data_IF_901039847916
#
_entry.id   IF_901039847916
#
_cell.length_a   1.000
_cell.length_b   1.000
_cell.length_c   1.000
_cell.angle_alpha   90.00
_cell.angle_beta   90.00
_cell.angle_gamma   90.00
#
_symmetry.space_group_name_H-M   'P 1'
#
loop_
_entity.id
_entity.type
_entity.pdbx_description
1 polymer ?
#
# COMPACT_ATOMS: atom_id res chain seq x y z
N UNK A 1 -20.78 -12.36 11.41
CA UNK A 1 -20.57 -11.56 10.19
C UNK A 1 -20.21 -10.34 10.21
N UNK A 2 -18.56 -9.84 10.46
CA UNK A 2 -18.53 -8.83 10.63
C UNK A 2 -18.76 -8.02 9.08
N UNK A 3 -19.59 -6.48 9.85
CA UNK A 3 -19.81 -5.54 8.84
C UNK A 3 -18.66 -4.54 8.69
N UNK A 4 -18.23 -4.50 7.57
CA UNK A 4 -17.41 -3.34 7.39
C UNK A 4 -17.80 -1.76 7.35
N UNK A 5 -16.95 -0.92 7.33
CA UNK A 5 -16.86 0.77 8.06
C UNK A 5 -17.58 0.70 6.61
N UNK A 6 -17.55 0.42 5.30
CA UNK A 6 -18.16 0.70 4.13
C UNK A 6 -19.55 0.37 3.92
N UNK A 7 -19.88 -0.95 4.49
CA UNK A 7 -20.97 -1.38 4.63
C UNK A 7 -22.20 -0.31 5.35
N UNK A 8 -21.51 0.00 6.38
CA UNK A 8 -22.42 0.50 7.34
C UNK A 8 -22.47 2.20 6.84
N UNK A 9 -21.29 2.87 6.30
CA UNK A 9 -21.91 4.14 5.78
C UNK A 9 -22.65 3.99 4.44
N UNK A 10 -22.70 3.11 4.19
CA UNK A 10 -23.86 2.74 3.17
C UNK A 10 -25.23 2.80 3.38
N UNK A 11 -25.46 2.11 4.80
CA UNK A 11 -27.00 1.94 5.61
C UNK A 11 -27.16 3.51 6.37
N UNK A 12 -26.54 4.29 6.84
CA UNK A 12 -26.36 5.04 8.14
C UNK A 12 -26.93 6.29 7.53
N UNK A 13 -27.31 6.56 6.25
CA UNK A 13 -27.53 7.65 5.25
C UNK A 13 -29.32 8.28 5.17
N UNK A 14 -30.35 6.93 6.10
CA UNK A 14 -31.11 7.09 5.79
C UNK A 14 -32.34 7.69 6.86
N UNK A 15 -31.23 8.14 7.86
CA UNK A 15 -32.09 8.55 9.18
C UNK A 15 -31.26 9.91 9.92
N UNK A 16 -31.98 11.11 8.86
CA UNK A 16 -31.71 11.93 9.69
C UNK A 16 -32.30 13.89 9.11
N UNK A 17 -33.89 14.38 9.21
CA UNK A 17 -34.43 15.22 8.09
C UNK A 17 -34.98 16.05 9.39
N UNK A 18 -34.51 17.08 9.87
CA UNK A 18 -35.58 18.13 10.66
C UNK A 18 -34.86 19.32 10.90
N UNK A 19 -34.92 20.64 9.96
CA UNK A 19 -34.79 21.69 10.12
C UNK A 19 -33.82 22.22 10.58
N UNK A 20 -33.49 23.33 9.68
CA UNK A 20 -33.49 24.61 10.15
C UNK A 20 -32.29 25.31 8.89
N UNK A 21 -33.10 26.99 8.09
CA UNK A 21 -32.14 27.73 7.54
C UNK A 21 -31.87 27.56 5.80
N UNK A 22 -32.16 28.52 5.52
CA UNK A 22 -32.06 28.52 3.98
C UNK A 22 -31.04 29.41 3.65
N UNK A 23 -30.14 29.27 2.83
CA UNK A 23 -29.76 29.92 1.86
C UNK A 23 -29.68 29.26 0.26
N UNK A 24 -30.66 29.37 -0.33
CA UNK A 24 -31.22 28.89 -1.32
C UNK A 24 -30.21 29.17 -2.59
N UNK A 25 -28.85 28.97 -3.07
CA UNK A 25 -28.04 28.94 -4.10
C UNK A 25 -28.76 28.01 -4.76
N UNK A 26 -29.81 27.61 -5.13
CA UNK A 26 -30.65 26.81 -6.39
C UNK A 26 -30.70 27.23 -7.61
N UNK A 27 -29.02 27.03 -7.84
CA UNK A 27 -29.21 27.12 -9.59
C UNK A 27 -30.03 25.75 -9.68
N UNK A 28 -31.35 25.97 -10.30
CA UNK A 28 -31.99 24.55 -10.54
C UNK A 28 -31.77 24.00 -12.44
N UNK A 29 -30.65 23.74 -12.22
CA UNK A 29 -29.90 22.97 -13.93
C UNK A 29 -30.31 21.86 -12.96
N UNK A 30 -31.31 20.73 -13.30
CA UNK A 30 -31.04 19.48 -12.67
C UNK A 30 -30.15 18.50 -13.01
N UNK A 31 -29.10 18.34 -11.97
CA UNK A 31 -27.80 17.63 -12.13
C UNK A 31 -27.73 16.88 -13.13
N UNK A 32 -27.80 17.25 -14.59
CA UNK A 32 -27.49 16.10 -15.74
C UNK A 32 -26.72 14.72 -14.78
N UNK A 33 -27.10 13.62 -14.54
CA UNK A 33 -26.46 12.59 -13.70
C UNK A 33 -24.35 12.21 -14.91
N UNK A 34 -23.72 12.50 -14.32
CA UNK A 34 -22.73 12.48 -14.88
C UNK A 34 -22.46 11.03 -15.15
N UNK A 35 -22.33 10.56 -16.74
CA UNK A 35 -21.86 9.13 -16.90
C UNK A 35 -20.54 8.97 -15.90
N UNK A 36 -20.84 7.03 -15.61
CA UNK A 36 -20.18 6.52 -15.03
C UNK A 36 -18.71 6.08 -15.56
N UNK A 37 -17.95 6.94 -15.76
CA UNK A 37 -16.91 6.20 -16.94
C UNK A 37 -16.11 5.05 -16.20
N UNK A 38 -16.26 5.20 -15.03
CA UNK A 38 -15.47 3.95 -14.61
C UNK A 38 -16.09 2.53 -14.03
N UNK A 39 -17.60 2.42 -14.66
CA UNK A 39 -18.18 1.64 -14.12
C UNK A 39 -17.36 -0.07 -14.56
N UNK A 40 -16.77 -0.67 -15.70
CA UNK A 40 -16.20 -0.97 -16.28
C UNK A 40 -14.44 -1.53 -15.58
N UNK A 41 -13.72 -0.41 -14.91
CA UNK A 41 -12.31 -0.67 -14.46
C UNK A 41 -12.58 -1.75 -13.74
N UNK A 42 -11.93 -2.75 -14.10
CA UNK A 42 -11.80 -4.01 -13.09
C UNK A 42 -10.12 -3.81 -12.17
N UNK A 43 -10.08 -4.08 -10.73
CA UNK A 43 -9.21 -3.62 -10.04
C UNK A 43 -8.09 -4.89 -10.34
N UNK A 44 -6.96 -4.10 -10.27
CA UNK A 44 -5.45 -5.08 -9.91
C UNK A 44 -5.72 -6.82 -9.07
N UNK A 45 -5.80 -7.57 -9.71
CA UNK A 45 -6.05 -9.01 -9.34
C UNK A 45 -5.06 -9.42 -8.29
N UNK A 46 -5.48 -10.25 -7.67
CA UNK A 46 -4.10 -10.67 -6.75
C UNK A 46 -3.20 -11.81 -7.15
N UNK A 47 -3.52 -12.58 -8.36
CA UNK A 47 -2.54 -12.58 -9.46
C UNK A 47 -1.70 -12.28 -9.59
N UNK A 48 -1.95 -11.06 -9.70
CA UNK A 48 -1.34 -10.01 -10.61
C UNK A 48 -0.39 -9.32 -9.37
N UNK A 49 -0.48 -8.93 -8.36
CA UNK A 49 0.26 -9.17 -6.97
C UNK A 49 1.22 -10.12 -6.71
N UNK A 50 1.15 -11.03 -6.67
CA UNK A 50 1.51 -12.43 -6.92
C UNK A 50 2.82 -12.10 -7.89
N UNK A 51 2.51 -11.95 -8.71
CA UNK A 51 3.26 -11.68 -10.27
C UNK A 51 4.35 -10.65 -9.77
N UNK A 52 4.21 -9.95 -9.32
CA UNK A 52 4.99 -8.23 -8.82
C UNK A 52 5.90 -9.01 -7.66
N UNK A 53 5.41 -9.67 -6.96
CA UNK A 53 6.38 -9.55 -5.72
C UNK A 53 7.29 -10.91 -6.79
N UNK A 54 7.25 -11.93 -7.22
CA UNK A 54 7.76 -12.71 -7.86
C UNK A 54 8.51 -12.20 -8.69
N UNK A 55 8.25 -11.48 -9.47
CA UNK A 55 9.59 -10.60 -10.14
C UNK A 55 10.34 -9.52 -9.49
N UNK A 56 9.89 -8.70 -8.22
CA UNK A 56 11.17 -8.61 -7.58
C UNK A 56 11.65 -9.31 -6.57
N UNK A 57 11.26 -10.33 -6.15
CA UNK A 57 11.93 -11.66 -5.35
C UNK A 57 13.07 -12.08 -6.18
N UNK A 58 13.05 -12.21 -7.83
CA UNK A 58 13.72 -12.34 -8.70
C UNK A 58 15.37 -11.65 -8.88
N UNK A 59 14.34 -10.31 -9.05
CA UNK A 59 15.22 -9.42 -9.28
C UNK A 59 16.29 -9.40 -7.93
N UNK A 60 15.81 -9.92 -6.58
CA UNK A 60 16.94 -9.13 -5.64
C UNK A 60 17.38 -10.33 -5.63
N UNK A 61 17.18 -11.84 -5.89
CA UNK A 61 17.75 -13.07 -6.24
C UNK A 61 19.19 -12.65 -6.99
N UNK A 62 19.14 -12.63 -8.15
CA UNK A 62 20.08 -12.00 -9.50
C UNK A 62 21.06 -10.85 -9.03
N UNK A 63 20.63 -9.37 -8.24
CA UNK A 63 20.97 -8.51 -7.24
C UNK A 63 21.78 -8.99 -5.93
N UNK A 64 21.73 -10.39 -5.30
CA UNK A 64 22.02 -10.23 -3.99
C UNK A 64 21.13 -10.11 -2.98
N UNK A 65 20.25 -9.03 -3.14
CA UNK A 65 19.48 -8.19 -1.76
C UNK A 65 19.11 -9.40 -1.42
N UNK A 66 18.59 -9.41 0.08
CA UNK A 66 18.00 -10.36 1.16
C UNK A 66 16.76 -10.17 0.81
N UNK A 67 15.94 -8.71 1.43
CA UNK A 67 15.01 -8.22 1.07
C UNK A 67 14.83 -6.73 0.46
N UNK A 68 13.44 -6.53 0.50
CA UNK A 68 12.98 -4.85 0.29
C UNK A 68 12.25 -4.70 1.09
N UNK A 69 12.58 -3.16 1.27
CA UNK A 69 11.34 -2.34 2.60
C UNK A 69 10.76 -1.00 1.69
N UNK A 70 9.59 -1.21 1.70
CA UNK A 70 8.69 -0.38 1.83
C UNK A 70 8.07 0.27 3.01
N UNK A 71 7.47 1.86 1.98
CA UNK A 71 7.02 2.21 2.82
C UNK A 71 5.85 3.00 2.74
N UNK A 72 4.68 3.10 3.78
CA UNK A 72 3.36 3.84 3.02
C UNK A 72 3.22 5.03 1.64
N UNK A 73 2.64 4.22 0.47
CA UNK A 73 3.21 4.89 -0.54
C UNK A 73 2.64 4.17 -1.69
N UNK A 74 2.90 4.47 -2.99
CA UNK A 74 2.69 3.78 -4.22
C UNK A 74 3.00 2.61 -4.33
N UNK A 75 4.85 2.38 -3.95
CA UNK A 75 5.03 0.92 -4.08
C UNK A 75 4.47 0.14 -3.25
N UNK A 76 4.33 0.15 -1.74
CA UNK A 76 3.16 -0.51 -1.10
C UNK A 76 2.26 -0.99 -1.43
N UNK A 77 1.23 0.12 -2.17
CA UNK A 77 -0.05 -0.16 -3.34
C UNK A 77 0.18 -1.04 -4.49
N UNK A 78 1.85 -1.09 -4.97
CA UNK A 78 1.52 -1.50 -6.20
C UNK A 78 1.79 -2.72 -5.86
N UNK A 79 2.81 -3.40 -4.57
CA UNK A 79 3.49 -4.78 -4.44
C UNK A 79 2.23 -5.15 -3.38
N UNK A 80 1.32 -4.63 -2.10
CA UNK A 80 0.82 -5.89 -1.28
C UNK A 80 -0.98 -4.90 -1.51
N UNK A 81 -1.49 -4.03 -1.80
CA UNK A 81 -2.56 -3.31 -1.96
C UNK A 81 -3.03 -2.31 -0.79
N UNK A 82 -2.37 -2.68 -0.02
CA UNK A 82 -2.65 -1.50 1.35
C UNK A 82 -2.55 -0.48 1.06
N UNK A 83 -3.97 0.40 0.78
CA UNK A 83 -3.74 1.99 1.23
C UNK A 83 -3.73 2.83 2.02
N UNK A 84 -2.10 3.14 1.97
CA UNK A 84 -1.73 4.00 3.59
C UNK A 84 -1.56 5.27 3.39
N UNK A 85 -1.99 6.72 3.78
CA UNK A 85 -0.99 7.66 3.81
C UNK A 85 0.18 8.00 4.57
N UNK A 86 1.43 8.29 4.49
CA UNK A 86 2.65 8.34 4.98
C UNK A 86 2.07 9.81 6.45
N UNK A 87 2.12 9.31 7.36
CA UNK A 87 2.36 10.09 8.60
C UNK A 87 3.68 10.09 9.81
N UNK A 88 3.79 10.58 10.76
CA UNK A 88 4.88 9.99 11.67
C UNK A 88 4.98 9.12 12.14
N UNK A 89 3.65 8.02 11.87
CA UNK A 89 4.04 6.53 12.29
C UNK A 89 4.41 5.60 10.85
N UNK A 90 5.70 4.57 11.50
CA UNK A 90 6.03 3.65 10.31
C UNK A 90 4.71 2.66 10.33
N UNK A 91 4.32 2.94 8.81
CA UNK A 91 3.45 1.84 8.28
C UNK A 91 4.41 0.95 7.08
N UNK A 92 4.52 -0.08 6.91
CA UNK A 92 5.70 -0.60 5.80
C UNK A 92 5.11 -1.84 5.68
N UNK A 93 6.22 -2.44 4.60
CA UNK A 93 6.01 -3.85 3.88
C UNK A 93 7.81 -4.46 3.99
N UNK A 94 7.63 -5.71 4.20
CA UNK A 94 8.78 -6.37 3.86
C UNK A 94 8.75 -7.31 3.30
N UNK A 95 9.61 -7.40 1.49
CA UNK A 95 9.35 -8.84 0.32
C UNK A 95 10.94 -9.35 0.81
N UNK A 96 10.91 -10.52 1.87
CA UNK A 96 12.14 -11.31 1.58
C UNK A 96 11.88 -11.78 0.01
N UNK A 97 13.52 -12.11 -0.28
CA UNK A 97 13.95 -12.57 -1.63
C UNK A 97 13.57 -13.58 -2.28
N UNK A 98 13.07 -14.56 -1.38
CA UNK A 98 12.39 -15.92 -0.91
C UNK A 98 11.07 -15.80 0.27
N UNK A 99 10.25 -16.50 0.03
CA UNK A 99 8.60 -16.46 0.72
C UNK A 99 7.89 -15.41 0.98
N UNK A 100 6.80 -15.13 1.87
CA UNK A 100 6.02 -14.42 1.47
C UNK A 100 6.15 -13.24 2.11
N UNK A 101 5.22 -12.11 2.14
CA UNK A 101 5.73 -10.90 2.59
C UNK A 101 5.31 -10.71 4.33
N UNK A 102 5.19 -9.34 4.37
CA UNK A 102 5.11 -9.08 6.23
C UNK A 102 5.08 -7.53 6.15
N UNK A 103 3.84 -7.41 7.01
CA UNK A 103 3.51 -5.68 6.86
C UNK A 103 3.57 -5.33 8.34
N UNK A 104 4.13 -3.77 8.49
CA UNK A 104 4.21 -3.55 9.67
C UNK A 104 3.45 -2.27 9.85
N UNK A 105 2.74 -1.73 11.01
CA UNK A 105 1.45 -1.12 11.10
C UNK A 105 0.93 -0.60 12.72
N UNK A 106 0.93 0.61 12.95
CA UNK A 106 0.68 0.47 14.45
C UNK A 106 -0.81 -0.59 14.78
N UNK A 107 -0.92 -0.83 16.41
CA UNK A 107 -1.79 -1.72 16.64
C UNK A 107 -3.00 -1.62 16.12
N UNK A 108 -3.61 -0.23 16.40
CA UNK A 108 -4.88 0.33 16.35
C UNK A 108 -4.93 0.60 15.12
N UNK A 109 -4.04 0.26 13.60
CA UNK A 109 -4.21 0.98 12.84
C UNK A 109 -4.99 -0.53 11.33
N UNK A 110 -4.22 -1.85 12.40
CA UNK A 110 -3.88 -3.35 11.36
C UNK A 110 -5.39 -3.82 11.13
N UNK A 111 -6.74 -3.60 12.09
CA UNK A 111 -8.10 -3.19 10.91
C UNK A 111 -8.12 -3.06 9.77
N UNK A 112 -7.70 -1.51 9.35
CA UNK A 112 -8.07 -1.11 8.47
C UNK A 112 -7.01 -1.50 7.14
N UNK A 113 -5.71 -1.60 7.70
CA UNK A 113 -4.32 -1.97 7.16
C UNK A 113 -5.13 -3.71 6.31
N UNK A 114 -5.85 -4.41 7.02
CA UNK A 114 -6.17 -5.78 7.10
C UNK A 114 -7.45 -5.39 5.97
N UNK A 115 -8.32 -4.61 5.86
CA UNK A 115 -9.22 -4.42 5.01
C UNK A 115 -8.71 -4.38 3.45
N UNK A 116 -7.77 -3.80 3.33
CA UNK A 116 -6.75 -3.63 2.04
C UNK A 116 -5.59 -4.37 1.49
N UNK A 117 -4.97 -4.77 2.43
CA UNK A 117 -4.38 -5.62 2.20
C UNK A 117 -4.36 -7.20 0.95
N UNK A 118 -4.06 -7.18 0.01
CA UNK A 118 -4.06 -8.61 -1.29
C UNK A 118 -4.22 -8.95 -1.49
N UNK A 119 -2.81 -9.23 -0.54
CA UNK A 119 -1.64 -10.30 0.03
C UNK A 119 -1.08 -10.94 0.87
N UNK A 120 -0.44 -11.92 1.57
CA UNK A 120 0.14 -12.02 2.34
C UNK A 120 -0.80 -12.18 3.94
N UNK A 121 -0.67 -12.47 4.80
CA UNK A 121 -1.68 -12.60 6.19
C UNK A 121 -0.94 -12.33 7.28
N UNK A 122 0.94 -12.17 7.33
CA UNK A 122 1.33 -11.35 8.28
C UNK A 122 1.47 -9.68 8.57
N UNK A 123 1.00 -9.81 9.68
CA UNK A 123 0.71 -8.03 9.73
C UNK A 123 1.14 -8.11 11.26
N UNK A 124 2.11 -7.39 11.49
CA UNK A 124 3.18 -7.11 13.06
C UNK A 124 2.85 -5.72 13.36
N UNK A 125 2.52 -5.52 14.23
CA UNK A 125 1.86 -4.36 14.90
C UNK A 125 2.46 -3.75 15.94
N UNK A 126 3.01 -2.25 16.34
CA UNK A 126 3.63 -1.79 17.66
C UNK A 126 2.84 -1.22 17.94
N UNK A 127 2.68 -0.99 19.46
CA UNK A 127 2.34 -0.03 20.12
C UNK A 127 2.92 1.71 20.26
N UNK A 128 2.41 2.48 20.58
CA UNK A 128 2.87 3.98 20.52
C UNK A 128 4.67 4.35 21.07
N UNK A 129 4.72 3.25 22.40
CA UNK A 129 6.06 2.86 23.17
C UNK A 129 6.75 2.57 22.80
N UNK A 130 6.71 1.72 21.74
CA UNK A 130 7.77 0.16 21.31
C UNK A 130 8.52 0.98 19.96
N UNK A 131 9.54 0.13 19.83
CA UNK A 131 10.21 0.20 18.53
C UNK A 131 9.70 -0.21 17.27
N UNK A 132 8.64 0.40 16.53
CA UNK A 132 8.24 -0.80 15.34
C UNK A 132 10.05 -1.41 14.46
N UNK A 133 10.99 -0.75 14.43
CA UNK A 133 11.95 -1.32 13.29
C UNK A 133 12.96 -2.85 14.26
N UNK A 134 12.23 -2.63 14.86
CA UNK A 134 12.39 -4.10 16.21
C UNK A 134 11.40 -5.22 15.25
N UNK A 135 10.28 -5.01 14.79
CA UNK A 135 9.73 -5.63 14.56
C UNK A 135 9.93 -5.69 13.00
N UNK A 136 11.05 -5.16 12.06
CA UNK A 136 11.45 -4.98 10.39
C UNK A 136 12.65 -6.25 10.82
N UNK A 137 13.57 -5.64 11.92
CA UNK A 137 14.48 -6.91 12.60
C UNK A 137 14.16 -8.05 12.62
N UNK A 138 13.27 -8.63 13.13
CA UNK A 138 12.57 -9.70 13.12
C UNK A 138 11.89 -10.76 12.28
N UNK A 139 11.53 -9.49 11.31
CA UNK A 139 10.78 -10.23 9.94
C UNK A 139 11.99 -10.52 8.80
N UNK A 140 13.45 -10.24 9.02
CA UNK A 140 14.26 -9.92 8.42
C UNK A 140 15.01 -11.65 9.29
N UNK A 141 15.03 -11.31 10.26
CA UNK A 141 15.58 -12.94 10.80
C UNK A 141 14.70 -14.07 10.60
N UNK A 142 12.93 -14.02 10.95
CA UNK A 142 12.29 -15.29 10.38
C UNK A 142 12.20 -15.71 9.07
N UNK A 143 12.63 -14.63 8.06
CA UNK A 143 12.73 -14.85 6.53
C UNK A 143 14.00 -15.33 6.27
N UNK A 144 15.09 -15.55 6.81
CA UNK A 144 16.43 -15.65 6.40
C UNK A 144 17.22 -14.62 5.64
N UNK A 145 17.03 -13.49 6.13
CA UNK A 145 17.19 -12.32 5.55
C UNK A 145 17.90 -11.18 6.24
N UNK A 146 18.08 -11.82 7.47
CA UNK A 146 18.54 -10.90 8.62
C UNK A 146 20.65 -10.65 8.74
N UNK A 147 20.90 -11.16 7.40
CA UNK A 147 22.70 -11.11 6.95
C UNK A 147 22.54 -11.02 5.89
N UNK A 148 23.10 -9.63 4.84
CA UNK A 148 23.43 -9.42 4.01
C UNK A 148 22.39 -8.04 3.28
N UNK A 149 21.85 -8.11 1.93
CA UNK A 149 21.57 -6.59 1.78
C UNK A 149 19.98 -6.62 1.97
N UNK A 150 20.06 -5.61 2.40
CA UNK A 150 18.61 -5.15 2.40
C UNK A 150 18.50 -3.95 1.53
N UNK A 151 17.36 -3.99 0.81
CA UNK A 151 17.08 -2.72 -0.26
C UNK A 151 15.94 -1.96 0.13
N UNK A 152 16.08 -0.77 0.17
CA UNK A 152 15.55 0.21 0.30
C UNK A 152 14.85 1.05 -0.53
N UNK A 153 13.49 1.58 -0.90
CA UNK A 153 12.76 1.44 -1.52
C UNK A 153 12.90 3.32 -1.59
N UNK A 154 13.32 3.96 -2.69
CA UNK A 154 13.39 5.43 -3.02
C UNK A 154 12.69 6.32 -2.36
N UNK A 155 11.72 6.39 -1.65
CA UNK A 155 10.83 7.39 -1.66
C UNK A 155 10.58 7.05 0.26
N UNK A 156 11.25 6.22 0.77
CA UNK A 156 11.11 5.91 2.22
C UNK A 156 12.24 6.75 2.77
N UNK A 157 11.65 7.38 3.67
CA UNK A 157 11.76 8.55 4.81
C UNK A 157 13.11 8.20 5.47
N UNK A 158 14.14 9.24 5.64
CA UNK A 158 15.35 8.69 5.90
C UNK A 158 15.19 8.51 7.62
N UNK A 159 14.46 8.77 8.97
CA UNK A 159 14.28 8.16 10.02
C UNK A 159 13.84 6.86 9.98
N UNK A 160 13.18 6.19 8.90
CA UNK A 160 13.08 4.56 8.90
C UNK A 160 14.22 3.67 8.25
N UNK A 161 14.89 5.10 7.55
CA UNK A 161 16.11 4.08 7.13
C UNK A 161 17.51 4.18 8.33
N UNK A 162 17.29 4.75 9.32
CA UNK A 162 18.35 4.82 10.48
C UNK A 162 17.49 4.28 11.98
N UNK A 163 16.21 4.16 11.79
CA UNK A 163 16.08 3.30 12.78
C UNK A 163 16.13 1.79 12.48
N UNK A 164 15.74 1.48 10.79
CA UNK A 164 15.87 -0.02 10.81
C UNK A 164 17.56 -0.10 10.63
N UNK A 165 18.51 0.94 10.51
CA UNK A 165 20.04 0.24 10.30
C UNK A 165 20.36 0.21 12.42
N UNK A 166 19.67 1.24 13.03
CA UNK A 166 20.27 0.88 14.64
C UNK A 166 19.52 -0.29 15.24
N UNK A 167 18.17 -0.72 14.93
CA UNK A 167 17.36 -2.30 14.48
C UNK A 167 18.36 -3.47 14.12
N UNK A 168 19.09 -3.39 13.00
CA UNK A 168 19.44 -4.35 12.11
C UNK A 168 20.75 -3.87 11.92
N UNK A 169 21.45 -4.50 12.98
CA UNK A 169 22.99 -3.85 12.56
C UNK A 169 23.96 -4.72 11.89
N UNK A 170 23.38 -6.32 11.51
CA UNK A 170 24.06 -6.97 10.26
C UNK A 170 23.35 -6.73 8.89
N UNK A 171 22.77 -6.06 8.46
CA UNK A 171 22.46 -6.11 7.32
C UNK A 171 22.97 -4.34 6.58
N UNK A 172 23.97 -4.85 5.39
CA UNK A 172 23.82 -3.93 4.52
C UNK A 172 22.80 -2.87 3.97
N UNK A 173 22.15 -1.79 3.99
CA UNK A 173 21.36 -0.45 3.60
C UNK A 173 21.74 -0.64 2.05
N UNK A 174 20.95 -0.94 0.58
CA UNK A 174 21.39 -0.32 -0.09
C UNK A 174 20.07 0.18 -1.17
N UNK A 175 20.35 0.44 -2.01
CA UNK A 175 18.90 1.64 -3.02
C UNK A 175 18.71 0.24 -3.32
N UNK A 176 16.72 0.30 -3.24
CA UNK A 176 15.90 -0.28 -3.76
C UNK A 176 15.48 0.08 -5.36
N UNK A 177 16.20 1.18 -5.37
CA UNK A 177 15.67 1.63 -7.36
C UNK A 177 15.66 0.76 -8.23
N UNK A 178 16.49 -0.32 -8.25
CA UNK A 178 16.48 -0.95 -9.14
C UNK A 178 15.77 -1.97 -9.45
N UNK A 179 15.31 -2.06 -8.49
CA UNK A 179 14.15 -3.36 -8.01
C UNK A 179 12.97 -2.78 -8.49
N UNK A 180 12.36 -1.85 -8.09
CA UNK A 180 11.29 -0.83 -7.60
C UNK A 180 11.08 -0.38 -9.09
N UNK A 181 11.51 -0.11 -9.72
CA UNK A 181 11.78 0.53 -11.04
C UNK A 181 11.61 -0.46 -12.30
N UNK A 182 12.26 -1.56 -12.09
CA UNK A 182 12.47 -2.86 -12.82
C UNK A 182 11.27 -3.57 -13.16
N UNK A 183 10.14 -3.47 -11.70
CA UNK A 183 8.93 -3.77 -11.20
C UNK A 183 7.97 -2.85 -12.08
N UNK A 184 8.38 -1.32 -11.94
CA UNK A 184 7.28 -0.91 -12.08
C UNK A 184 7.28 0.43 -13.36
N UNK A 185 8.32 0.11 -13.97
CA UNK A 185 8.62 0.82 -15.58
C UNK A 185 7.66 0.29 -16.67
N UNK A 186 7.57 -0.69 -16.82
CA UNK A 186 6.66 -1.26 -17.49
C UNK A 186 5.29 -1.51 -17.07
N UNK A 187 3.68 -1.29 -17.90
CA UNK A 187 3.02 -1.68 -17.45
C UNK A 187 2.01 -2.66 -17.87
N UNK A 188 1.78 -3.22 -16.85
CA UNK A 188 0.60 -4.43 -17.21
C UNK A 188 -0.32 -4.47 -18.13
N UNK A 189 -1.39 -4.62 -18.88
CA UNK A 189 -2.40 -4.33 -20.02
C UNK A 189 -3.82 -4.08 -18.48
N UNK A 190 -3.64 -4.32 -17.55
CA UNK A 190 -4.70 -4.21 -16.92
C UNK A 190 -4.19 -2.67 -15.92
N UNK A 191 -3.33 -2.27 -16.11
CA UNK A 191 -2.40 -0.89 -15.25
C UNK A 191 -2.45 -0.39 -16.80
N UNK A 192 -2.44 -0.52 -17.75
CA UNK A 192 -2.31 0.63 -18.72
C UNK A 192 -4.33 0.70 -19.09
N UNK A 193 -4.94 -0.34 -18.99
CA UNK A 193 -6.07 -0.16 -19.02
C UNK A 193 -6.78 1.02 -17.62
N UNK A 194 -6.71 0.67 -16.18
CA UNK A 194 -6.72 1.65 -15.49
C UNK A 194 -6.14 2.91 -15.57
N UNK A 195 -4.96 3.29 -16.34
CA UNK A 195 -4.60 4.74 -16.59
C UNK A 195 -5.46 5.45 -17.66
N UNK A 196 -6.07 4.14 -18.77
CA UNK A 196 -6.55 5.02 -19.64
C UNK A 196 -8.41 5.51 -19.01
N UNK A 197 -9.03 4.24 -18.31
CA UNK A 197 -9.74 5.46 -17.33
C UNK A 197 -10.13 6.22 -16.32
N UNK A 198 -8.70 6.74 -16.02
CA UNK A 198 -8.49 7.98 -15.74
C UNK A 198 -8.14 9.08 -16.56
N UNK A 199 -7.64 8.72 -17.72
CA UNK A 199 -7.37 9.57 -18.52
C UNK A 199 -9.13 10.07 -19.58
N UNK A 200 -9.54 8.97 -19.57
CA UNK A 200 -10.70 9.18 -20.57
C UNK A 200 -11.81 10.19 -18.95
N UNK A 201 -12.03 9.87 -17.88
CA UNK A 201 -12.48 10.87 -16.70
C UNK A 201 -12.12 12.27 -17.11
N UNK A 202 -10.81 12.29 -16.94
CA UNK A 202 -9.77 13.77 -17.11
C UNK A 202 -10.77 14.50 -18.38
N UNK A 203 -10.32 13.51 -19.42
CA UNK A 203 -10.81 14.40 -20.89
C UNK A 203 -11.97 14.75 -20.77
N UNK A 204 -13.18 13.76 -20.17
CA UNK A 204 -14.77 13.63 -20.32
C UNK A 204 -15.07 15.32 -19.29
N UNK A 205 -14.06 15.61 -18.10
CA UNK A 205 -14.01 16.65 -17.34
C UNK A 205 -13.62 18.34 -17.53
N UNK A 206 -12.87 18.05 -18.97
CA UNK A 206 -12.76 19.37 -19.49
C UNK A 206 -13.72 19.93 -20.10
#
# INVERSE_FOLDING_TARGET
>A
MAISKRTFLKTAGIGGAALAGATTFAGNAAAKKLPNIADDAQPISVDERKRRIAKAQRLMREAGIGALLLEAGSSLVYFTGVRWRRSERFTGAIIPATGEIAVVTPYFEEPSIRETMAIGDDIRTWHENENPFALVAGILKDRDAANGKLAIEDTVRHFIVDGVQNAARNVEIVSGAAITRGCRMYKSAAEIALMQTASDITMAAY
#
